data_IF_101466071323
#
_entry.id   IF_101466071323
#
_cell.length_a   1.000
_cell.length_b   1.000
_cell.length_c   1.000
_cell.angle_alpha   90.00
_cell.angle_beta   90.00
_cell.angle_gamma   90.00
#
_symmetry.space_group_name_H-M   'P 1'
#
loop_
_entity.id
_entity.type
_entity.pdbx_description
1 polymer ?
#
# COMPACT_ATOMS: atom_id res chain seq x y z
N UNK A 1 18.55 13.84 11.75
CA UNK A 1 16.94 13.94 11.62
C UNK A 1 17.07 14.74 10.28
N UNK A 2 16.20 13.69 9.27
CA UNK A 2 16.48 14.94 7.98
C UNK A 2 15.31 15.84 8.32
N UNK A 3 14.13 15.91 8.68
CA UNK A 3 13.31 16.96 9.17
C UNK A 3 14.47 18.33 9.68
N UNK A 4 15.08 18.14 10.74
CA UNK A 4 16.05 19.04 11.64
C UNK A 4 17.30 19.53 10.35
N UNK A 5 17.12 18.88 9.45
CA UNK A 5 18.07 19.02 8.89
C UNK A 5 17.50 20.21 7.21
N UNK A 6 16.47 19.80 6.98
CA UNK A 6 15.80 20.58 6.20
C UNK A 6 15.26 21.93 7.01
N UNK A 7 14.92 21.73 8.32
CA UNK A 7 14.38 23.35 8.71
C UNK A 7 15.65 24.08 8.49
N UNK A 8 16.95 23.50 9.07
CA UNK A 8 18.43 24.17 9.16
C UNK A 8 18.46 24.90 7.94
N UNK A 9 18.10 24.02 7.08
CA UNK A 9 18.76 24.56 5.54
C UNK A 9 17.73 25.16 4.90
N UNK A 10 17.11 25.39 5.35
CA UNK A 10 15.53 26.22 4.72
C UNK A 10 14.99 27.82 5.22
N UNK A 11 15.28 27.42 6.53
CA UNK A 11 14.51 28.53 7.65
C UNK A 11 12.88 28.08 7.44
N UNK A 12 12.80 26.81 6.91
CA UNK A 12 11.13 26.50 6.90
C UNK A 12 11.00 25.99 8.37
N UNK A 13 9.55 25.97 8.30
CA UNK A 13 9.21 25.16 9.88
C UNK A 13 8.22 24.04 9.52
N UNK A 14 8.77 22.71 9.75
CA UNK A 14 7.99 21.31 9.19
C UNK A 14 6.89 21.26 10.62
N UNK A 15 5.46 21.03 10.01
CA UNK A 15 4.61 20.49 10.93
C UNK A 15 3.75 19.09 10.47
N UNK A 16 4.56 18.14 11.54
CA UNK A 16 3.97 16.75 10.66
C UNK A 16 2.93 16.31 11.53
N UNK A 17 1.97 15.62 10.37
CA UNK A 17 0.24 15.21 10.91
C UNK A 17 0.97 13.60 10.32
N UNK A 18 0.49 12.46 11.31
CA UNK A 18 0.36 11.41 10.75
C UNK A 18 -0.96 10.74 10.53
N UNK A 19 -1.52 10.13 10.20
CA UNK A 19 -2.25 9.15 9.98
C UNK A 19 -2.04 7.39 9.46
N UNK A 20 -3.51 7.01 10.18
CA UNK A 20 -3.12 5.37 10.18
C UNK A 20 -3.30 5.14 8.77
N UNK A 21 -3.87 5.22 8.27
CA UNK A 21 -4.36 4.90 6.51
C UNK A 21 -4.48 5.77 5.77
N UNK A 22 -4.35 5.34 4.26
CA UNK A 22 -4.40 6.10 3.11
C UNK A 22 -5.72 6.89 3.31
N UNK A 23 -6.89 6.03 3.94
CA UNK A 23 -8.41 6.40 3.66
C UNK A 23 -8.61 7.50 4.59
N UNK A 24 -8.24 7.62 5.94
CA UNK A 24 -8.34 8.76 6.75
C UNK A 24 -7.71 9.50 6.34
N UNK A 25 -6.17 9.86 5.91
CA UNK A 25 -5.64 10.62 5.27
C UNK A 25 -6.66 11.81 4.06
N UNK A 26 -6.85 10.56 3.31
CA UNK A 26 -8.08 11.07 2.13
C UNK A 26 -9.25 12.12 2.88
N UNK A 27 -10.17 11.54 3.68
CA UNK A 27 -11.04 12.16 4.50
C UNK A 27 -11.13 13.73 5.04
N UNK A 28 -9.52 13.40 5.54
CA UNK A 28 -9.46 15.00 6.01
C UNK A 28 -9.00 15.91 5.27
N UNK A 29 -8.25 15.43 3.95
CA UNK A 29 -8.29 16.51 2.64
C UNK A 29 -9.47 16.81 2.04
N UNK A 30 -10.26 15.45 2.14
CA UNK A 30 -11.81 15.85 1.58
C UNK A 30 -12.73 16.72 2.05
N UNK A 31 -12.35 16.67 3.36
CA UNK A 31 -12.98 17.71 4.17
C UNK A 31 -12.60 19.18 4.54
N UNK A 32 -10.97 19.54 3.70
CA UNK A 32 -10.44 20.81 3.61
C UNK A 32 -9.63 21.04 4.09
N UNK A 33 -9.14 19.74 4.55
CA UNK A 33 -7.92 20.20 5.50
C UNK A 33 -6.58 20.47 4.57
N UNK A 34 -5.81 21.30 4.38
CA UNK A 34 -4.60 21.44 3.70
C UNK A 34 -3.29 20.88 3.49
N UNK A 35 -2.99 20.60 2.96
CA UNK A 35 -1.27 20.05 3.08
C UNK A 35 -0.26 20.68 1.98
N UNK A 36 0.87 20.92 2.95
CA UNK A 36 1.92 21.24 1.09
C UNK A 36 2.30 19.77 0.53
N UNK A 37 2.05 19.04 1.30
CA UNK A 37 3.22 17.79 1.09
C UNK A 37 2.78 16.62 1.82
N UNK A 38 2.00 15.27 0.93
CA UNK A 38 1.23 13.70 1.32
C UNK A 38 2.27 13.23 0.78
N UNK A 39 1.93 12.44 1.53
CA UNK A 39 2.57 10.92 1.69
C UNK A 39 1.78 9.68 1.40
N UNK A 40 1.28 9.22 0.76
CA UNK A 40 0.50 8.24 0.42
C UNK A 40 0.58 7.37 -0.43
N UNK A 41 -0.13 6.03 -0.27
CA UNK A 41 0.37 5.06 -1.31
C UNK A 41 -0.16 5.36 -3.08
N UNK A 42 0.20 4.52 -3.87
CA UNK A 42 0.44 4.66 -5.16
C UNK A 42 -1.01 5.09 -5.67
N UNK A 43 -1.61 4.37 -5.03
CA UNK A 43 -3.21 3.93 -5.09
C UNK A 43 -3.94 4.70 -5.35
N UNK A 44 -3.84 5.39 -4.12
CA UNK A 44 -4.09 6.82 -3.44
C UNK A 44 -3.94 8.01 -3.95
N UNK A 45 -2.45 7.97 -4.43
CA UNK A 45 -2.48 9.19 -5.50
C UNK A 45 -3.05 9.58 -6.47
N UNK A 46 -3.40 7.80 -7.28
CA UNK A 46 -4.33 7.73 -8.30
C UNK A 46 -5.66 8.49 -8.26
N UNK A 47 -6.33 7.92 -7.46
CA UNK A 47 -7.67 8.50 -6.89
C UNK A 47 -7.62 9.81 -6.75
N UNK A 48 -6.75 10.55 -6.01
CA UNK A 48 -7.08 12.22 -5.62
C UNK A 48 -6.29 12.79 -7.35
N UNK A 49 -5.83 12.40 -7.72
CA UNK A 49 -5.36 13.10 -9.08
C UNK A 49 -6.82 12.46 -9.84
N UNK A 50 -7.26 11.53 -10.03
CA UNK A 50 -8.49 11.56 -10.63
C UNK A 50 -10.27 12.59 -10.09
N UNK A 51 -9.66 12.70 -8.78
CA UNK A 51 -10.83 13.78 -8.18
C UNK A 51 -10.35 15.57 -7.88
N UNK A 52 -9.25 15.57 -8.97
CA UNK A 52 -8.93 16.91 -8.94
C UNK A 52 -8.05 17.49 -7.68
N UNK A 53 -7.53 16.53 -6.90
CA UNK A 53 -7.35 16.95 -5.24
C UNK A 53 -5.75 17.01 -5.09
N UNK A 54 -5.08 17.03 -6.04
CA UNK A 54 -3.36 17.02 -5.75
C UNK A 54 -3.15 18.24 -6.93
N UNK A 55 -2.17 19.00 -6.69
CA UNK A 55 -1.72 20.50 -7.67
C UNK A 55 -0.44 19.54 -8.61
N UNK A 56 -0.06 20.06 -9.70
CA UNK A 56 1.31 19.37 -10.35
C UNK A 56 2.29 20.18 -9.92
N UNK A 57 3.27 19.40 -9.88
CA UNK A 57 4.41 19.92 -9.30
C UNK A 57 5.04 20.74 -10.70
N UNK A 58 5.96 22.02 -10.14
CA UNK A 58 6.64 22.19 -10.70
C UNK A 58 7.40 22.04 -11.84
N UNK A 59 7.76 22.28 -12.86
CA UNK A 59 8.41 21.86 -13.90
C UNK A 59 9.89 21.34 -13.35
N UNK A 60 10.52 22.47 -12.74
CA UNK A 60 12.28 22.39 -12.23
C UNK A 60 12.38 21.67 -11.11
N UNK A 61 11.56 21.72 -10.37
CA UNK A 61 11.53 20.88 -8.87
C UNK A 61 11.24 19.20 -9.57
N UNK A 62 10.34 19.04 -10.42
CA UNK A 62 9.95 17.51 -11.00
C UNK A 62 11.48 16.87 -11.65
N UNK A 63 11.80 18.14 -12.59
CA UNK A 63 13.29 17.19 -13.16
C UNK A 63 14.15 17.28 -12.46
N UNK A 64 14.82 18.00 -11.69
CA UNK A 64 15.14 17.62 -9.90
C UNK A 64 14.97 15.85 -9.45
N UNK A 65 14.58 16.14 -9.10
CA UNK A 65 13.52 14.96 -8.15
C UNK A 65 14.01 13.82 -9.11
N UNK A 66 13.36 13.81 -10.12
CA UNK A 66 13.24 12.87 -11.35
C UNK A 66 14.74 12.14 -11.45
N UNK A 67 15.83 13.18 -11.49
CA UNK A 67 17.16 12.75 -11.86
C UNK A 67 18.11 11.81 -10.99
N UNK A 68 17.34 11.56 -9.57
CA UNK A 68 17.94 11.31 -8.17
C UNK A 68 17.25 9.71 -8.57
N UNK A 69 16.30 9.50 -8.67
CA UNK A 69 15.65 8.00 -9.18
C UNK A 69 16.09 7.31 -9.87
N UNK A 70 15.75 6.30 -9.29
CA UNK A 70 16.22 4.69 -9.77
C UNK A 70 15.05 4.74 -10.99
N UNK A 71 15.55 4.36 -12.70
CA UNK A 71 14.81 4.12 -13.81
C UNK A 71 13.96 3.53 -13.27
N UNK A 72 13.60 2.36 -12.97
CA UNK A 72 12.61 1.22 -12.19
C UNK A 72 11.59 2.04 -11.84
N UNK A 73 11.88 3.19 -10.88
CA UNK A 73 10.55 3.60 -10.23
C UNK A 73 9.94 4.67 -10.78
N UNK A 74 10.18 5.06 -12.08
CA UNK A 74 9.58 6.20 -12.78
C UNK A 74 8.91 6.07 -13.77
N UNK A 75 7.72 6.92 -14.09
CA UNK A 75 6.40 6.87 -14.71
C UNK A 75 6.10 5.85 -14.51
N UNK A 76 5.46 5.14 -13.20
CA UNK A 76 4.66 4.25 -12.98
C UNK A 76 3.18 4.48 -13.72
N UNK A 77 2.19 3.39 -13.62
CA UNK A 77 0.81 3.16 -14.36
C UNK A 77 0.15 4.45 -13.39
N UNK A 78 0.16 4.61 -12.13
CA UNK A 78 -0.68 5.61 -11.43
C UNK A 78 0.19 7.82 -11.50
N UNK A 79 1.11 7.51 -12.41
CA UNK A 79 1.70 8.78 -12.74
C UNK A 79 2.29 8.51 -13.89
N UNK A 80 1.94 8.15 -14.95
CA UNK A 80 2.93 7.92 -16.34
C UNK A 80 3.99 9.05 -16.43
N UNK A 81 3.89 10.57 -16.01
CA UNK A 81 4.97 11.52 -16.62
C UNK A 81 5.31 12.05 -15.09
N UNK A 82 4.83 11.41 -13.85
CA UNK A 82 5.58 11.99 -12.43
C UNK A 82 5.17 13.89 -12.75
N UNK A 83 3.96 13.99 -13.10
CA UNK A 83 3.53 15.10 -13.22
C UNK A 83 2.91 16.09 -11.62
N UNK A 84 2.45 14.89 -10.70
CA UNK A 84 1.69 14.91 -9.73
C UNK A 84 2.71 14.73 -8.02
N UNK A 85 3.44 13.28 -8.76
CA UNK A 85 4.72 12.82 -7.53
C UNK A 85 5.62 12.44 -8.00
N UNK A 86 6.21 12.24 -6.41
CA UNK A 86 7.40 11.62 -6.99
C UNK A 86 8.22 10.47 -6.02
N UNK A 87 7.94 9.20 -6.17
CA UNK A 87 8.43 8.05 -5.80
C UNK A 87 9.48 8.45 -4.54
N UNK A 88 8.58 8.08 -2.87
CA UNK A 88 9.67 8.49 -2.38
C UNK A 88 10.25 6.77 -1.21
N UNK A 89 9.41 5.96 -1.31
CA UNK A 89 9.28 4.58 -0.92
C UNK A 89 8.82 3.71 -1.94
N UNK A 90 9.66 2.08 -1.91
CA UNK A 90 8.39 1.31 -2.31
C UNK A 90 9.11 -0.14 -1.84
N UNK A 91 8.37 -0.96 -1.49
CA UNK A 91 8.45 -2.43 -0.73
C UNK A 91 7.52 -3.16 -1.34
N UNK A 92 7.82 -4.94 -0.65
CA UNK A 92 7.07 -5.46 -1.20
C UNK A 92 6.19 -6.36 -0.10
N UNK A 93 5.17 -6.85 -0.63
CA UNK A 93 4.26 -7.44 0.48
C UNK A 93 4.83 -9.46 0.33
N UNK A 94 4.53 -9.47 1.50
CA UNK A 94 5.47 -11.28 1.59
C UNK A 94 4.62 -12.21 2.57
N UNK A 95 5.04 -13.52 3.22
CA UNK A 95 3.99 -13.70 3.92
C UNK A 95 5.35 -14.08 4.73
N UNK A 96 5.24 -13.56 6.60
CA UNK A 96 6.29 -13.77 7.14
C UNK A 96 5.69 -15.12 8.32
N UNK A 97 6.71 -15.97 8.36
CA UNK A 97 6.11 -17.43 9.01
C UNK A 97 7.44 -17.61 10.02
N UNK A 98 6.75 -18.47 11.59
CA UNK A 98 7.74 -19.08 12.29
C UNK A 98 8.25 -20.25 11.35
N UNK A 99 9.72 -20.69 11.51
CA UNK A 99 10.19 -22.19 10.97
C UNK A 99 10.02 -22.90 11.68
N UNK A 100 9.47 -22.47 13.15
CA UNK A 100 9.47 -23.98 13.81
C UNK A 100 7.79 -24.28 13.84
N UNK A 101 7.02 -23.78 13.29
CA UNK A 101 5.60 -23.96 12.98
C UNK A 101 4.77 -24.35 11.58
N UNK A 102 5.72 -23.36 10.68
CA UNK A 102 5.49 -23.34 9.06
C UNK A 102 6.65 -23.97 8.25
N UNK A 103 6.12 -25.29 7.52
CA UNK A 103 7.78 -25.75 6.91
C UNK A 103 7.77 -25.04 5.41
N UNK A 104 8.93 -24.63 5.04
CA UNK A 104 9.14 -24.39 3.71
C UNK A 104 8.33 -24.74 2.54
N UNK A 105 8.64 -26.56 2.87
CA UNK A 105 7.91 -26.97 2.09
C UNK A 105 6.49 -26.70 1.76
N UNK A 106 5.28 -26.48 3.15
CA UNK A 106 4.21 -25.99 2.57
C UNK A 106 4.05 -24.84 1.96
N UNK A 107 5.14 -24.38 2.09
CA UNK A 107 4.73 -22.51 1.81
C UNK A 107 5.26 -22.32 0.24
N UNK A 108 6.52 -23.59 -0.10
CA UNK A 108 6.30 -23.27 -1.45
C UNK A 108 5.45 -23.88 -2.21
N UNK A 109 4.71 -25.19 -1.81
CA UNK A 109 3.40 -25.71 -2.29
C UNK A 109 2.25 -24.99 -2.47
N UNK A 110 2.06 -24.23 -1.23
CA UNK A 110 0.88 -23.52 -0.98
C UNK A 110 0.37 -22.00 -1.69
N UNK A 111 1.76 -21.89 -1.70
CA UNK A 111 1.73 -20.38 -1.76
C UNK A 111 1.14 -19.48 -0.74
N UNK A 112 0.04 -17.96 -1.27
CA UNK A 112 -0.83 -17.84 -0.53
C UNK A 112 -1.98 -18.20 -0.08
N UNK A 113 -2.29 -19.49 -0.70
CA UNK A 113 -3.40 -20.53 -0.18
C UNK A 113 -2.81 -21.08 1.35
N UNK A 114 -2.50 -20.65 1.62
CA UNK A 114 -1.70 -21.33 2.85
C UNK A 114 -2.52 -20.84 3.93
N UNK A 115 -3.12 -19.82 4.13
CA UNK A 115 -3.96 -18.99 4.90
C UNK A 115 -5.31 -19.38 4.69
N UNK A 116 -5.55 -20.27 4.09
CA UNK A 116 -7.32 -21.23 4.15
C UNK A 116 -6.51 -22.63 5.01
N UNK A 117 -5.35 -23.06 5.11
CA UNK A 117 -4.55 -24.19 5.55
C UNK A 117 -5.12 -24.41 6.61
N UNK A 118 -6.15 -25.62 6.98
CA UNK A 118 -6.73 -25.75 8.47
C UNK A 118 -6.08 -26.36 9.48
N UNK A 119 -4.39 -26.75 9.03
CA UNK A 119 -3.24 -27.02 9.61
C UNK A 119 -2.86 -25.76 10.88
N UNK A 120 -3.19 -24.39 10.20
CA UNK A 120 -2.39 -23.35 11.29
C UNK A 120 -3.82 -22.35 11.51
N UNK A 121 -4.91 -23.04 11.52
CA UNK A 121 -6.24 -22.75 12.10
C UNK A 121 -5.85 -21.51 13.24
N UNK A 122 -6.05 -20.24 13.70
CA UNK A 122 -6.07 -19.66 14.56
C UNK A 122 -4.59 -19.01 15.37
N UNK A 123 -3.32 -19.69 14.02
CA UNK A 123 -2.15 -19.63 14.35
C UNK A 123 -2.04 -18.03 13.13
N UNK A 124 -2.80 -17.68 12.23
CA UNK A 124 -2.44 -16.66 11.26
C UNK A 124 -3.03 -14.79 11.83
N UNK A 125 -2.37 -14.29 11.09
CA UNK A 125 -2.12 -12.69 11.03
C UNK A 125 -2.29 -11.90 9.97
N UNK A 126 -3.81 -11.31 9.90
CA UNK A 126 -3.71 -10.54 8.77
C UNK A 126 -3.50 -9.47 9.21
N UNK A 127 -2.93 -8.27 8.11
CA UNK A 127 -2.86 -6.54 8.10
C UNK A 127 -4.27 -5.97 7.74
N UNK A 128 -4.23 -5.36 9.05
CA UNK A 128 -5.77 -4.28 8.49
C UNK A 128 -5.39 -3.43 7.59
N UNK A 129 -5.56 -3.80 6.62
CA UNK A 129 -5.72 -3.29 5.28
C UNK A 129 -6.38 -3.74 4.33
N UNK A 130 -7.25 -3.17 3.51
CA UNK A 130 -7.99 -3.77 2.78
C UNK A 130 -7.80 -4.02 0.89
N UNK A 131 -6.53 -3.02 1.16
CA UNK A 131 -5.59 -3.39 -0.26
C UNK A 131 -4.64 -4.25 -0.10
N UNK A 132 -4.26 -4.56 0.90
CA UNK A 132 -3.20 -5.85 1.16
C UNK A 132 -4.18 -6.96 1.35
N UNK A 133 -5.16 -7.19 1.79
CA UNK A 133 -6.11 -8.52 1.74
C UNK A 133 -6.38 -8.62 0.50
N UNK A 134 -7.03 -7.85 -0.31
CA UNK A 134 -7.35 -8.25 -1.71
C UNK A 134 -6.24 -8.56 -2.37
N UNK A 135 -4.95 -8.42 -2.29
CA UNK A 135 -3.76 -8.31 -3.28
C UNK A 135 -3.52 -9.81 -2.92
N UNK A 136 -3.72 -10.68 -1.52
CA UNK A 136 -3.03 -11.79 -1.15
C UNK A 136 -4.32 -12.33 -1.63
N UNK A 137 -5.64 -12.21 -1.49
CA UNK A 137 -6.85 -13.19 -2.39
C UNK A 137 -6.39 -13.11 -3.58
N UNK A 138 -6.48 -12.09 -4.49
CA UNK A 138 -6.08 -11.89 -5.77
C UNK A 138 -5.25 -13.04 -6.31
N UNK A 139 -3.62 -12.69 -5.89
CA UNK A 139 -2.91 -13.79 -5.50
C UNK A 139 -3.18 -14.84 -5.57
N UNK A 140 -3.99 -15.31 -4.51
CA UNK A 140 -3.87 -17.34 -3.98
C UNK A 140 -4.85 -17.60 -5.51
N UNK A 141 -5.62 -16.60 -6.13
CA UNK A 141 -6.29 -16.69 -7.19
C UNK A 141 -5.97 -16.95 -8.72
N UNK A 142 -4.52 -16.11 -8.43
CA UNK A 142 -3.71 -16.30 -9.72
C UNK A 142 -4.01 -15.22 -10.41
N UNK A 143 -5.05 -14.75 -9.85
CA UNK A 143 -5.52 -12.81 -10.49
C UNK A 143 -4.25 -11.44 -10.33
N UNK A 144 -4.84 -10.70 -11.23
CA UNK A 144 -3.84 -9.33 -11.08
C UNK A 144 -4.72 -9.11 -9.99
N UNK A 145 -3.46 -8.10 -8.85
CA UNK A 145 -3.52 -7.64 -7.83
C UNK A 145 -4.24 -5.85 -8.09
N UNK A 146 -3.52 -5.63 -9.44
CA UNK A 146 -4.85 -4.49 -10.09
C UNK A 146 -5.55 -4.53 -10.92
N UNK A 147 -6.40 -5.74 -10.65
CA UNK A 147 -7.78 -5.72 -11.64
C UNK A 147 -8.78 -5.29 -11.24
N UNK A 148 -9.27 -4.71 -11.79
CA UNK A 148 -10.91 -3.82 -12.18
C UNK A 148 -12.26 -4.76 -12.26
N UNK A 149 -11.65 -6.22 -12.44
CA UNK A 149 -13.32 -6.91 -12.90
C UNK A 149 -14.01 -7.14 -11.81
N UNK A 150 -15.10 -7.10 -11.77
CA UNK A 150 -16.14 -7.37 -10.43
C UNK A 150 -16.09 -8.55 -10.64
N UNK A 151 -16.16 -9.49 -10.98
CA UNK A 151 -16.23 -10.71 -10.93
C UNK A 151 -15.09 -11.50 -10.27
N UNK A 152 -13.67 -11.29 -10.46
CA UNK A 152 -12.94 -11.39 -9.56
C UNK A 152 -11.92 -11.06 -8.59
N UNK A 153 -12.89 -9.81 -8.78
CA UNK A 153 -13.38 -8.66 -6.80
C UNK A 153 -14.25 -9.31 -5.86
N UNK A 154 -15.27 -10.00 -6.53
CA UNK A 154 -15.92 -10.83 -5.87
C UNK A 154 -15.29 -12.10 -5.37
N UNK A 155 -14.66 -12.75 -6.62
CA UNK A 155 -14.15 -13.99 -6.15
C UNK A 155 -13.24 -14.39 -5.28
N UNK A 156 -12.34 -13.18 -4.93
CA UNK A 156 -11.37 -12.54 -3.79
C UNK A 156 -12.08 -12.50 -2.25
N UNK A 157 -12.77 -11.68 -2.47
CA UNK A 157 -13.89 -11.17 -1.74
C UNK A 157 -14.39 -12.84 -0.75
N UNK A 158 -14.88 -13.52 -1.43
CA UNK A 158 -15.36 -15.27 -1.49
C UNK A 158 -13.88 -15.35 -0.80
N UNK A 159 -13.26 -15.53 -1.15
CA UNK A 159 -11.69 -16.25 -0.45
C UNK A 159 -11.50 -15.95 0.88
N UNK A 160 -11.29 -14.52 1.14
CA UNK A 160 -11.14 -13.13 2.28
C UNK A 160 -12.53 -14.02 3.40
N UNK A 161 -13.63 -13.88 2.90
CA UNK A 161 -14.91 -14.29 3.70
C UNK A 161 -14.78 -15.74 4.43
N UNK A 162 -14.00 -16.88 3.36
CA UNK A 162 -13.99 -17.73 3.44
C UNK A 162 -12.76 -17.90 4.57
N UNK A 163 -11.30 -17.32 4.25
CA UNK A 163 -10.34 -17.15 5.15
C UNK A 163 -11.10 -16.93 6.63
N UNK A 164 -11.33 -15.72 7.06
CA UNK A 164 -12.36 -15.05 8.47
C UNK A 164 -13.13 -16.00 8.68
N UNK A 165 -14.08 -17.06 8.32
CA UNK A 165 -14.88 -17.67 8.51
C UNK A 165 -14.69 -19.40 9.02
N UNK A 166 -13.08 -19.53 8.71
CA UNK A 166 -12.54 -20.84 8.77
C UNK A 166 -11.47 -20.76 9.55
N UNK A 167 -10.28 -19.92 9.56
CA UNK A 167 -9.41 -19.79 9.60
C UNK A 167 -9.02 -18.78 11.27
N UNK A 168 -9.90 -18.36 11.54
CA UNK A 168 -10.16 -17.48 12.59
C UNK A 168 -8.64 -16.65 12.85
N UNK A 169 -8.59 -15.63 11.97
CA UNK A 169 -7.07 -14.78 11.86
C UNK A 169 -7.71 -13.59 12.90
N UNK A 170 -6.44 -13.14 13.34
CA UNK A 170 -6.20 -12.02 14.56
C UNK A 170 -5.52 -10.97 12.66
N UNK A 171 -6.34 -9.74 13.29
CA UNK A 171 -6.76 -8.54 12.47
C UNK A 171 -5.42 -7.64 13.13
N UNK A 172 -4.25 -7.26 12.53
CA UNK A 172 -3.47 -6.32 13.46
C UNK A 172 -2.89 -5.39 12.65
N UNK A 173 -2.82 -4.18 13.32
CA UNK A 173 -1.83 -2.89 12.69
C UNK A 173 -0.37 -2.78 12.99
N UNK A 174 0.47 -1.75 12.41
CA UNK A 174 1.50 -1.61 12.78
C UNK A 174 2.13 -0.81 14.19
N UNK A 175 1.20 -1.06 15.46
CA UNK A 175 1.44 -0.21 16.19
C UNK A 175 2.48 -1.24 17.06
#
# INVERSE_FOLDING_TARGET
NIISGFEELTGAKVIMDNFDSNEQMYIKVANGDAYDVLVPSDYMIQRMMQEDMLQKLEPETRKECLSELMEAIKGLPYDPKNEYSIPYFWGTVGIVYDKTKVSEEDLENEGWNIFLDQKYKGDIYLYDSERDSFMMALKALGYSMNTTSADELNVAFNWLVQCVQTMDPEIVTDE
#
